data_IF_913294028976
#
_entry.id   IF_913294028976
#
_cell.length_a   1.000
_cell.length_b   1.000
_cell.length_c   1.000
_cell.angle_alpha   90.00
_cell.angle_beta   90.00
_cell.angle_gamma   90.00
#
_symmetry.space_group_name_H-M   'P 1'
#
loop_
_entity.id
_entity.type
_entity.pdbx_description
1 polymer ?
#
# COMPACT_ATOMS: atom_id res chain seq x y z
N UNK A 1 -54.19 1.36 1.20
CA UNK A 1 -53.59 2.36 2.09
C UNK A 1 -53.00 2.95 2.24
N UNK A 2 -52.83 4.40 2.29
CA UNK A 2 -51.42 5.22 2.15
C UNK A 2 -50.88 4.97 3.57
N UNK A 3 -49.70 5.13 3.78
CA UNK A 3 -49.34 4.85 5.29
C UNK A 3 -49.48 6.49 5.90
N UNK A 4 -49.70 6.15 7.02
CA UNK A 4 -49.93 7.62 7.77
C UNK A 4 -49.18 8.43 8.51
N UNK A 5 -49.24 9.49 7.86
CA UNK A 5 -48.44 10.93 7.83
C UNK A 5 -47.64 10.44 9.47
N UNK A 6 -46.88 11.23 9.90
CA UNK A 6 -45.67 11.19 11.09
C UNK A 6 -45.60 9.62 11.33
N UNK A 7 -45.40 8.39 10.18
CA UNK A 7 -44.69 7.19 10.81
C UNK A 7 -43.11 6.97 10.94
N UNK A 8 -42.88 6.98 11.97
CA UNK A 8 -41.08 6.90 12.09
C UNK A 8 -40.61 5.39 11.60
N UNK A 9 -40.44 4.82 10.86
CA UNK A 9 -40.37 3.24 10.58
C UNK A 9 -38.67 3.26 11.21
N UNK A 10 -38.25 4.10 10.42
CA UNK A 10 -36.31 4.34 10.60
C UNK A 10 -36.26 3.78 12.13
N UNK A 11 -37.06 4.37 13.27
CA UNK A 11 -36.55 4.07 15.02
C UNK A 11 -37.04 2.49 14.80
N UNK A 12 -37.49 1.76 14.49
CA UNK A 12 -38.22 0.37 14.23
C UNK A 12 -37.03 -0.90 13.58
N UNK A 13 -35.77 0.01 13.37
CA UNK A 13 -34.93 -0.85 12.99
C UNK A 13 -33.93 -1.32 13.83
N UNK A 14 -33.58 -2.40 14.15
CA UNK A 14 -33.12 -3.09 15.00
C UNK A 14 -31.10 -2.93 14.93
N UNK A 15 -30.53 -2.79 13.49
CA UNK A 15 -29.68 -2.86 12.95
C UNK A 15 -29.30 -1.88 11.63
N UNK A 16 -28.42 -1.04 11.68
CA UNK A 16 -27.56 0.15 10.96
C UNK A 16 -26.65 -0.97 9.65
N UNK A 17 -26.63 -0.75 8.55
CA UNK A 17 -25.78 -1.06 7.75
C UNK A 17 -25.20 -2.41 7.35
N UNK A 18 -24.03 -3.08 6.79
CA UNK A 18 -24.04 -4.48 6.61
C UNK A 18 -23.36 -5.16 7.41
N UNK A 19 -23.09 -6.29 8.33
CA UNK A 19 -22.70 -7.08 9.00
C UNK A 19 -21.10 -7.07 8.76
N UNK A 20 -20.10 -6.68 9.92
CA UNK A 20 -18.76 -6.71 9.63
C UNK A 20 -18.44 -8.97 8.93
N UNK A 21 -17.68 -8.77 8.28
CA UNK A 21 -16.88 -9.96 7.90
C UNK A 21 -16.39 -10.51 8.82
N UNK A 22 -15.17 -9.85 9.64
CA UNK A 22 -14.69 -10.36 10.94
C UNK A 22 -15.02 -10.15 12.45
N UNK A 23 -15.41 -10.62 13.18
CA UNK A 23 -15.98 -10.28 14.35
C UNK A 23 -14.66 -10.07 15.54
N UNK A 24 -13.62 -11.02 15.43
CA UNK A 24 -12.60 -11.42 16.50
C UNK A 24 -11.17 -10.71 15.68
N UNK A 25 -10.13 -9.89 16.05
CA UNK A 25 -9.34 -9.57 15.64
C UNK A 25 -8.62 -10.81 15.10
N UNK A 26 -8.24 -11.80 16.12
CA UNK A 26 -7.81 -13.17 15.96
C UNK A 26 -8.13 -13.94 14.70
N UNK A 27 -9.35 -13.97 14.52
CA UNK A 27 -9.75 -14.64 13.42
C UNK A 27 -9.35 -13.69 11.88
N UNK A 28 -9.13 -12.47 11.90
CA UNK A 28 -8.57 -11.57 10.90
C UNK A 28 -6.95 -11.77 10.85
N UNK A 29 -6.46 -11.87 11.89
CA UNK A 29 -4.87 -12.06 12.02
C UNK A 29 -4.71 -13.56 11.59
N UNK A 30 -5.41 -15.04 11.28
CA UNK A 30 -5.32 -16.12 11.32
C UNK A 30 -5.08 -15.76 9.43
N UNK A 31 -6.03 -15.24 9.08
CA UNK A 31 -6.16 -15.27 8.23
C UNK A 31 -5.03 -14.53 6.81
N UNK A 32 -4.99 -13.51 7.83
CA UNK A 32 -3.52 -12.73 6.93
C UNK A 32 -2.42 -13.25 6.99
N UNK A 33 -2.25 -14.21 8.46
CA UNK A 33 -0.84 -15.06 8.30
C UNK A 33 -0.80 -16.21 7.83
N UNK A 34 -2.73 -16.77 6.68
CA UNK A 34 -2.51 -17.77 5.45
C UNK A 34 -1.92 -17.31 4.35
N UNK A 35 -2.78 -16.10 4.11
CA UNK A 35 -2.46 -14.84 2.42
C UNK A 35 -0.66 -15.32 2.70
N UNK A 36 0.16 -14.40 3.68
CA UNK A 36 1.51 -14.30 3.54
C UNK A 36 2.30 -15.78 3.38
N UNK A 37 1.53 -17.18 4.01
CA UNK A 37 2.29 -18.04 3.85
C UNK A 37 2.11 -18.60 2.14
N UNK A 38 0.82 -18.70 2.05
CA UNK A 38 0.54 -18.70 0.43
C UNK A 38 1.06 -17.58 -0.51
N UNK A 39 1.71 -16.20 -0.14
CA UNK A 39 2.47 -15.66 -1.17
C UNK A 39 3.88 -16.39 -0.92
N UNK A 40 4.46 -16.41 0.18
CA UNK A 40 5.74 -17.06 0.17
C UNK A 40 6.31 -18.10 -0.58
N UNK A 41 5.13 -19.19 -0.76
CA UNK A 41 4.85 -20.24 -1.41
C UNK A 41 4.83 -19.98 -2.88
N UNK A 42 4.80 -19.23 -3.29
CA UNK A 42 3.92 -18.29 -4.73
C UNK A 42 4.98 -17.93 -5.53
N UNK A 43 4.77 -17.98 -6.58
CA UNK A 43 5.83 -18.05 -8.08
C UNK A 43 5.32 -17.42 -8.49
N UNK A 44 5.79 -15.83 -9.48
CA UNK A 44 5.52 -15.58 -10.80
C UNK A 44 6.53 -16.30 -12.17
N UNK A 45 5.95 -16.80 -12.89
CA UNK A 45 7.04 -17.28 -14.07
C UNK A 45 7.20 -16.11 -15.25
N UNK A 46 8.32 -15.56 -15.27
CA UNK A 46 9.03 -14.32 -15.94
C UNK A 46 9.45 -14.78 -17.11
N UNK A 47 9.22 -14.95 -18.70
CA UNK A 47 9.52 -14.89 -19.34
C UNK A 47 11.13 -14.34 -19.89
N UNK A 48 11.99 -14.74 -20.39
CA UNK A 48 13.53 -13.71 -20.22
C UNK A 48 14.04 -15.01 -21.67
N UNK A 49 15.06 -14.16 -22.41
CA UNK A 49 15.93 -15.02 -23.31
C UNK A 49 17.07 -14.96 -22.25
N UNK A 50 17.82 -16.49 -23.12
CA UNK A 50 19.44 -16.09 -23.08
C UNK A 50 20.35 -15.56 -23.76
N UNK A 51 20.79 -14.75 -23.30
CA UNK A 51 21.95 -13.31 -24.03
C UNK A 51 23.18 -13.67 -24.42
N UNK A 52 23.67 -14.92 -24.21
CA UNK A 52 25.02 -15.33 -24.36
C UNK A 52 25.48 -16.60 -24.63
N UNK A 53 26.04 -16.80 -25.33
CA UNK A 53 26.91 -18.37 -25.57
C UNK A 53 25.59 -19.30 -26.55
N UNK A 54 26.16 -20.54 -26.57
CA UNK A 54 25.48 -21.77 -27.40
C UNK A 54 23.93 -21.72 -27.35
N UNK A 55 23.22 -21.13 -26.16
CA UNK A 55 22.21 -21.37 -25.90
C UNK A 55 21.20 -19.91 -25.99
N UNK A 56 22.02 -19.08 -26.69
CA UNK A 56 21.87 -17.77 -27.04
C UNK A 56 20.83 -17.59 -28.35
N UNK A 57 19.33 -17.05 -27.41
CA UNK A 57 18.08 -16.77 -28.03
C UNK A 57 17.02 -17.98 -27.79
N UNK A 58 17.89 -18.79 -26.82
CA UNK A 58 16.64 -20.15 -26.37
C UNK A 58 15.42 -18.97 -25.02
N UNK A 59 14.36 -19.34 -25.07
CA UNK A 59 13.38 -18.93 -24.06
C UNK A 59 13.80 -20.01 -22.89
N UNK A 60 13.82 -19.02 -21.45
CA UNK A 60 13.67 -19.54 -20.59
C UNK A 60 12.27 -18.94 -19.59
N UNK A 61 12.42 -19.28 -18.13
CA UNK A 61 11.31 -18.65 -17.29
C UNK A 61 12.11 -18.73 -15.97
N UNK A 62 11.62 -17.13 -15.54
CA UNK A 62 12.75 -17.13 -14.55
C UNK A 62 11.25 -17.19 -13.34
N UNK A 63 11.74 -17.45 -12.29
CA UNK A 63 10.34 -17.86 -11.45
C UNK A 63 11.01 -16.67 -10.21
N UNK A 64 10.46 -15.52 -10.09
CA UNK A 64 10.21 -14.74 -9.18
C UNK A 64 9.20 -14.44 -7.92
N UNK A 65 9.42 -14.42 -6.74
CA UNK A 65 8.99 -14.54 -5.56
C UNK A 65 7.50 -13.52 -6.27
N UNK A 66 6.17 -13.88 -5.53
CA UNK A 66 5.16 -13.66 -5.51
C UNK A 66 4.76 -12.44 -4.58
N UNK A 67 4.58 -11.05 -4.46
CA UNK A 67 4.88 -9.91 -4.23
C UNK A 67 3.20 -9.64 -2.73
N UNK A 68 2.79 -9.46 -1.88
CA UNK A 68 1.95 -8.93 -1.05
C UNK A 68 1.47 -7.77 -1.44
N UNK A 69 0.01 -7.47 -1.76
CA UNK A 69 -0.47 -6.33 -1.72
C UNK A 69 -1.23 -5.68 -1.03
N UNK A 70 -1.88 -4.32 -0.54
CA UNK A 70 -2.60 -4.48 0.76
C UNK A 70 -4.18 -4.38 -0.32
N UNK A 71 -3.94 -4.00 -1.60
CA UNK A 71 -5.65 -3.90 -2.42
C UNK A 71 -6.09 -5.89 -2.29
N UNK A 72 -4.50 -6.54 -2.91
CA UNK A 72 -5.08 -7.98 -2.84
C UNK A 72 -5.46 -8.80 -1.68
N UNK A 73 -4.78 -8.56 -0.72
CA UNK A 73 -5.19 -9.16 0.88
C UNK A 73 -6.30 -8.58 1.05
N UNK A 74 -6.73 -7.57 0.61
CA UNK A 74 -8.09 -6.97 0.95
C UNK A 74 -9.14 -7.58 0.06
N UNK A 75 -9.30 -8.10 -1.13
CA UNK A 75 -9.70 -9.03 -2.06
C UNK A 75 -9.84 -10.55 -1.18
N UNK A 76 -8.41 -10.72 -1.21
CA UNK A 76 -8.64 -12.20 -0.46
C UNK A 76 -8.93 -12.16 0.78
N UNK A 77 -9.21 -11.05 1.62
CA UNK A 77 -10.40 -11.69 3.02
C UNK A 77 -11.37 -11.08 2.60
N UNK A 78 -11.95 -10.98 1.19
CA UNK A 78 -13.55 -10.90 1.05
C UNK A 78 -13.96 -9.66 1.07
N UNK A 79 -13.11 -8.84 1.65
CA UNK A 79 -13.28 -6.93 1.01
C UNK A 79 -12.79 -6.54 -0.41
N UNK A 80 -13.98 -5.60 -0.51
CA UNK A 80 -14.16 -4.76 -2.21
C UNK A 80 -12.79 -4.25 -2.44
N UNK A 81 -12.09 -3.78 -1.00
CA UNK A 81 -11.04 -3.22 -1.85
C UNK A 81 -10.51 -2.35 -0.31
N UNK A 82 -9.15 -1.73 -0.19
CA UNK A 82 -8.13 -1.79 0.67
C UNK A 82 -9.34 -0.75 2.18
N UNK A 83 -9.61 0.27 1.88
CA UNK A 83 -10.05 0.65 2.61
C UNK A 83 -11.40 0.42 3.48
N UNK A 84 -11.87 -0.46 2.54
CA UNK A 84 -13.26 -1.33 3.44
C UNK A 84 -12.18 -2.15 4.98
N UNK A 85 -11.40 -2.49 4.56
CA UNK A 85 -10.31 -3.38 5.83
C UNK A 85 -9.55 -2.46 6.57
N UNK A 86 -8.85 -0.93 5.94
CA UNK A 86 -8.46 -0.27 7.12
C UNK A 86 -9.44 0.32 7.74
N UNK A 87 -10.87 0.22 7.79
CA UNK A 87 -11.71 0.96 8.83
C UNK A 87 -12.34 -0.10 10.01
N UNK A 88 -11.46 -0.91 9.91
CA UNK A 88 -11.50 -2.04 11.06
C UNK A 88 -10.76 -1.42 12.15
N UNK A 89 -9.54 -0.93 11.67
CA UNK A 89 -8.80 0.10 12.66
C UNK A 89 -9.41 0.79 13.73
N UNK A 90 -10.69 1.18 13.20
CA UNK A 90 -11.71 2.16 14.36
C UNK A 90 -12.10 1.54 15.25
N UNK A 91 -12.50 0.46 14.68
CA UNK A 91 -12.99 -0.74 15.89
C UNK A 91 -13.02 -0.97 17.09
N UNK A 92 -11.55 -1.35 17.22
CA UNK A 92 -10.70 -2.15 18.49
C UNK A 92 -9.16 -1.61 18.68
N UNK A 93 -8.28 -1.91 19.28
CA UNK A 93 -6.81 -1.63 19.13
C UNK A 93 -6.53 -2.66 18.70
N UNK A 94 -7.12 -4.01 18.85
CA UNK A 94 -6.50 -5.40 18.67
C UNK A 94 -6.59 -5.30 16.66
N UNK A 95 -7.66 -4.92 16.45
CA UNK A 95 -7.38 -4.69 14.76
C UNK A 95 -6.74 -3.79 14.43
N UNK A 96 -6.38 -2.71 15.02
CA UNK A 96 -5.81 -1.68 14.78
C UNK A 96 -3.77 -2.24 14.86
N UNK A 97 -3.76 -3.39 15.57
CA UNK A 97 -2.56 -4.17 15.80
C UNK A 97 -2.16 -5.00 14.47
N UNK A 98 -3.22 -5.51 14.54
CA UNK A 98 -3.32 -6.82 13.43
C UNK A 98 -2.80 -6.04 11.97
N UNK A 99 -3.82 -5.32 11.63
CA UNK A 99 -3.86 -4.26 10.43
C UNK A 99 -2.77 -3.49 10.25
N UNK A 100 -2.32 -2.84 11.20
CA UNK A 100 -0.77 -2.48 11.08
C UNK A 100 0.40 -3.16 11.19
N UNK A 101 0.15 -4.30 11.90
CA UNK A 101 1.27 -5.21 11.06
C UNK A 101 1.57 -6.24 10.15
N UNK A 102 0.25 -6.28 9.42
CA UNK A 102 -0.09 -6.14 8.38
C UNK A 102 0.41 -5.30 6.82
N UNK A 103 0.33 -4.18 7.33
CA UNK A 103 0.78 -3.25 6.48
C UNK A 103 2.42 -2.85 6.32
N UNK A 104 2.54 -3.06 7.56
CA UNK A 104 4.22 -2.93 8.13
C UNK A 104 5.04 -4.40 6.93
N UNK A 105 4.17 -5.60 7.47
CA UNK A 105 4.60 -6.97 6.61
C UNK A 105 5.03 -6.78 5.05
N UNK A 106 4.05 -6.25 4.52
CA UNK A 106 4.12 -5.38 3.06
C UNK A 106 5.10 -4.77 2.57
N UNK A 107 4.98 -3.47 3.38
CA UNK A 107 5.96 -2.59 3.24
C UNK A 107 7.36 -2.90 3.53
N UNK A 108 7.61 -3.85 3.88
CA UNK A 108 8.76 -4.61 4.53
C UNK A 108 9.27 -5.25 3.75
N UNK A 109 8.19 -6.31 2.57
CA UNK A 109 9.02 -7.35 1.53
C UNK A 109 8.52 -6.15 0.32
N UNK A 110 8.00 -5.11 0.41
CA UNK A 110 8.13 -4.44 -1.18
C UNK A 110 9.76 -3.33 -1.28
N UNK A 111 9.90 -3.12 0.21
CA UNK A 111 11.64 -2.46 0.36
C UNK A 111 12.77 -3.16 0.21
N UNK A 112 12.61 -4.21 0.65
CA UNK A 112 13.78 -5.94 0.60
C UNK A 112 13.98 -6.11 -0.82
N UNK A 113 12.76 -6.32 -1.32
CA UNK A 113 12.74 -7.09 -2.67
C UNK A 113 13.12 -5.58 -3.88
N UNK A 114 12.95 -4.68 -3.60
CA UNK A 114 12.97 -3.46 -4.37
C UNK A 114 14.81 -3.30 -3.89
N UNK A 115 14.96 -3.44 -2.95
CA UNK A 115 16.75 -3.39 -2.69
C UNK A 115 17.33 -4.14 -3.29
N UNK A 116 17.07 -5.02 -3.71
CA UNK A 116 18.12 -6.45 -4.77
C UNK A 116 17.28 -5.88 -6.01
N UNK A 117 16.46 -5.30 -6.17
CA UNK A 117 16.25 -4.84 -7.82
C UNK A 117 15.60 -5.60 -8.09
N UNK A 118 14.87 -6.84 -7.41
CA UNK A 118 13.44 -7.51 -8.05
C UNK A 118 12.59 -6.57 -8.48
N UNK A 119 12.05 -5.51 -7.33
CA UNK A 119 11.12 -4.78 -8.31
C UNK A 119 11.15 -3.52 -8.46
N UNK A 120 10.78 -3.04 -9.21
CA UNK A 120 11.17 -1.40 -9.79
C UNK A 120 11.10 -0.44 -8.82
N UNK A 121 12.18 0.21 -8.65
CA UNK A 121 12.13 1.22 -7.75
C UNK A 121 11.56 1.91 -8.13
N UNK A 122 10.90 2.35 -9.17
CA UNK A 122 9.89 3.83 -9.58
C UNK A 122 8.71 3.55 -8.95
N UNK A 123 8.57 2.39 -9.66
CA UNK A 123 7.19 2.01 -9.05
C UNK A 123 6.69 2.16 -7.64
N UNK A 124 8.11 1.07 -6.96
CA UNK A 124 7.62 1.07 -5.55
C UNK A 124 8.04 2.39 -4.92
N UNK A 125 8.75 3.43 -4.89
CA UNK A 125 9.03 4.35 -4.64
C UNK A 125 7.44 5.56 -4.75
N UNK A 126 6.81 5.39 -5.65
CA UNK A 126 5.61 5.95 -5.80
C UNK A 126 4.62 5.37 -4.91
N UNK A 127 4.31 4.24 -4.78
CA UNK A 127 3.22 3.32 -4.56
C UNK A 127 3.61 3.81 -2.83
N UNK A 128 4.75 3.32 -2.17
CA UNK A 128 5.36 4.28 -0.54
C UNK A 128 5.35 5.47 -0.46
N UNK A 129 5.36 6.52 -1.01
CA UNK A 129 5.28 7.65 -0.99
C UNK A 129 6.82 8.12 -0.50
N UNK A 130 7.73 7.51 -1.37
CA UNK A 130 9.14 8.07 -0.87
C UNK A 130 9.49 8.99 -2.02
N UNK A 131 9.68 9.88 -1.46
CA UNK A 131 9.70 11.23 -2.47
C UNK A 131 11.29 11.38 -2.48
N UNK A 132 12.20 11.84 -3.32
CA UNK A 132 13.51 12.45 -3.74
C UNK A 132 13.55 13.90 -2.84
N UNK A 133 14.46 14.36 -1.90
CA UNK A 133 14.83 15.79 -1.21
C UNK A 133 15.50 16.09 -1.80
N UNK A 134 15.78 16.94 -2.91
CA UNK A 134 16.64 17.52 -3.96
C UNK A 134 16.68 18.87 -2.73
N UNK A 135 17.73 18.99 -2.39
CA UNK A 135 18.00 20.59 -2.13
C UNK A 135 18.12 21.14 -3.40
N UNK A 136 17.55 22.06 -3.56
CA UNK A 136 17.68 23.17 -4.51
C UNK A 136 18.55 24.50 -4.06
N UNK A 137 19.45 24.39 -3.29
CA UNK A 137 19.70 25.27 -1.62
C UNK A 137 20.88 25.86 -1.94
N UNK A 138 21.94 26.49 -2.18
CA UNK A 138 23.34 26.66 -1.77
C UNK A 138 23.54 25.88 -0.50
N UNK A 139 24.43 24.71 -0.51
CA UNK A 139 25.16 24.07 0.52
C UNK A 139 23.98 24.10 1.88
N UNK A 140 22.86 24.04 1.53
CA UNK A 140 21.75 23.55 3.33
C UNK A 140 21.62 24.71 3.60
N UNK A 141 21.84 26.31 2.71
CA UNK A 141 20.97 27.28 3.60
C UNK A 141 19.72 27.70 3.08
N UNK A 142 18.60 28.02 3.66
CA UNK A 142 17.29 28.76 3.53
C UNK A 142 17.16 29.72 2.67
N UNK A 143 16.31 29.38 0.97
CA UNK A 143 16.22 30.12 -0.15
C UNK A 143 15.91 31.21 0.61
N UNK A 144 15.84 32.39 0.82
CA UNK A 144 14.76 33.41 1.44
C UNK A 144 14.77 34.31 0.23
N UNK A 145 13.28 34.47 -0.25
CA UNK A 145 12.97 35.37 -1.62
C UNK A 145 13.90 36.82 -1.28
N UNK A 146 13.72 36.76 0.06
CA UNK A 146 14.00 38.45 -0.09
C UNK A 146 15.88 38.54 -0.20
N UNK A 147 16.86 37.43 -0.10
CA UNK A 147 18.16 37.42 -0.43
C UNK A 147 18.25 37.62 -2.25
N UNK A 148 17.49 37.01 -2.94
CA UNK A 148 17.35 37.20 -4.31
C UNK A 148 17.03 38.78 -4.54
N UNK A 149 16.05 39.45 -3.90
CA UNK A 149 15.34 40.44 -4.40
C UNK A 149 17.26 41.98 -3.87
N UNK A 150 17.44 41.40 -2.71
CA UNK A 150 18.53 41.83 -2.60
C UNK A 150 20.00 42.39 -3.60
N UNK A 151 19.96 41.17 -3.97
CA UNK A 151 20.76 41.12 -5.78
C UNK A 151 20.40 42.30 -6.51
N UNK A 152 19.36 41.76 -6.95
CA UNK A 152 18.89 42.41 -8.13
C UNK A 152 18.43 44.15 -7.77
N UNK A 153 19.28 45.14 -7.16
CA UNK A 153 19.32 46.34 -6.97
C UNK A 153 20.18 47.19 -6.07
N UNK A 154 21.66 47.09 -6.97
CA UNK A 154 22.57 47.48 -6.85
C UNK A 154 22.09 49.16 -6.79
N UNK A 155 21.90 49.60 -5.82
CA UNK A 155 21.57 51.28 -5.95
C UNK A 155 22.93 51.84 -5.74
N UNK A 156 23.34 52.17 -6.54
CA UNK A 156 24.33 52.89 -7.22
C UNK A 156 24.06 54.34 -6.69
N UNK A 157 24.59 55.09 -5.21
CA UNK A 157 25.33 56.63 -5.25
C UNK A 157 25.97 56.93 -6.15
#
# INVERSE_FOLDING_TARGET
>A
MAATVGNKYYKLRSKDGRNKIFENAEDLNTEIEKYFQEKSESFINKPDIIKSGDLAGENIQIKIDDFPTKEELSIYLGFAKWESLKNYKEYTEDFLEVITWAETVIYNWKLKYTAIGVLNANIIARDLGIADKQDLTTNGESISFGSFLKKSNPISE
#
